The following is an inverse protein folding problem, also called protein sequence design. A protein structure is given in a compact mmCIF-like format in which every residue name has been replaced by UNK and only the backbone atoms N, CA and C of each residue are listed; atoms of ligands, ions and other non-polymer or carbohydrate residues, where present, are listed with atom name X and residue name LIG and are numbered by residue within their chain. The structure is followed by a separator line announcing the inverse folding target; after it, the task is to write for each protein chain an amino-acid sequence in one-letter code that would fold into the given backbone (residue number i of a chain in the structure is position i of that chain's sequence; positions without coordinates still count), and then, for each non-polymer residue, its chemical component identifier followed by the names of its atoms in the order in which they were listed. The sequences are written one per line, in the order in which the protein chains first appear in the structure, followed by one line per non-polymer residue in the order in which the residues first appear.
data_IF_595332143846
#
_entry.id   IF_595332143846
#
_cell.length_a   1.000
_cell.length_b   1.000
_cell.length_c   1.000
_cell.angle_alpha   90.00
_cell.angle_beta   90.00
_cell.angle_gamma   90.00
#
_symmetry.space_group_name_H-M   'P 1'
#
loop_
_entity.id
_entity.type
_entity.pdbx_description
1 polymer ?
#
# COMPACT_ATOMS: atom_id res chain seq x y z
N UNK A 1 4.46 -13.64 -60.16
CA UNK A 1 5.26 -13.80 -61.00
C UNK A 1 6.80 -14.94 -60.51
N UNK A 2 7.18 -15.78 -60.43
CA UNK A 2 8.39 -16.78 -60.32
C UNK A 2 9.50 -16.15 -60.67
N UNK A 3 10.29 -15.45 -59.69
CA UNK A 3 11.41 -15.24 -60.16
C UNK A 3 12.54 -16.64 -59.60
N UNK A 4 12.61 -17.09 -60.96
CA UNK A 4 13.13 -18.50 -60.43
C UNK A 4 14.68 -17.72 -61.55
N UNK A 5 15.41 -17.23 -60.86
CA UNK A 5 17.06 -16.73 -61.64
C UNK A 5 17.88 -17.08 -60.76
N UNK A 6 18.67 -17.93 -61.19
CA UNK A 6 19.90 -18.56 -60.94
C UNK A 6 20.88 -17.97 -59.71
N UNK A 7 21.01 -18.13 -58.59
CA UNK A 7 21.66 -17.90 -57.60
C UNK A 7 23.29 -17.61 -57.82
N UNK A 8 23.24 -16.86 -58.72
CA UNK A 8 25.27 -16.64 -58.83
C UNK A 8 25.60 -15.89 -57.58
N UNK A 9 26.38 -17.10 -56.54
CA UNK A 9 27.00 -16.57 -55.67
C UNK A 9 27.38 -14.96 -55.47
N UNK A 10 27.11 -14.33 -54.86
CA UNK A 10 27.54 -12.62 -54.58
C UNK A 10 28.41 -12.59 -53.91
N UNK A 11 29.79 -12.55 -54.39
CA UNK A 11 31.08 -12.51 -53.64
C UNK A 11 30.97 -10.71 -53.27
N UNK A 12 31.34 -10.38 -51.74
CA UNK A 12 31.90 -9.29 -51.42
C UNK A 12 33.44 -9.50 -51.39
N UNK A 13 34.19 -9.68 -51.73
CA UNK A 13 36.03 -9.72 -51.72
C UNK A 13 36.32 -11.12 -51.94
N UNK A 14 36.81 -12.06 -51.19
CA UNK A 14 37.00 -13.11 -51.48
C UNK A 14 36.00 -14.40 -51.08
N UNK A 15 34.70 -13.66 -50.72
CA UNK A 15 33.86 -14.79 -49.62
C UNK A 15 32.85 -14.38 -50.63
N UNK A 16 31.69 -15.79 -50.25
CA UNK A 16 30.21 -15.91 -50.61
C UNK A 16 29.38 -15.59 -49.64
N UNK A 17 28.51 -14.62 -49.81
CA UNK A 17 27.71 -14.20 -48.75
C UNK A 17 26.39 -14.99 -48.71
N UNK A 18 26.37 -15.76 -47.02
CA UNK A 18 25.26 -16.37 -46.82
C UNK A 18 23.43 -15.46 -47.32
N UNK A 19 22.85 -16.65 -47.63
CA UNK A 19 21.55 -15.71 -48.26
C UNK A 19 20.50 -15.23 -46.90
N UNK A 20 20.65 -15.28 -45.78
CA UNK A 20 20.51 -13.84 -44.41
C UNK A 20 21.23 -12.35 -45.48
N UNK A 21 22.75 -12.40 -45.35
CA UNK A 21 23.25 -11.66 -45.27
C UNK A 21 22.94 -10.71 -47.03
N UNK A 22 22.22 -11.63 -48.08
CA UNK A 22 21.99 -11.43 -48.84
C UNK A 22 20.75 -10.49 -48.96
N UNK A 23 19.88 -11.44 -48.09
CA UNK A 23 18.38 -10.35 -47.88
C UNK A 23 18.29 -8.88 -47.22
N UNK A 24 19.65 -8.93 -46.19
CA UNK A 24 20.13 -7.55 -45.78
C UNK A 24 20.60 -6.73 -46.53
N UNK A 25 21.23 -6.99 -47.08
CA UNK A 25 21.85 -6.19 -48.13
C UNK A 25 20.74 -5.44 -49.32
N UNK A 26 19.88 -6.58 -49.43
CA UNK A 26 18.60 -6.27 -50.59
C UNK A 26 18.03 -5.15 -50.05
N UNK A 27 17.80 -5.40 -48.19
CA UNK A 27 16.73 -4.75 -47.78
C UNK A 27 17.21 -3.11 -48.22
N UNK A 28 18.23 -2.87 -48.15
CA UNK A 28 18.98 -1.32 -47.84
C UNK A 28 19.59 -1.07 -46.72
N UNK A 29 19.07 -1.78 -45.75
CA UNK A 29 19.79 -1.39 -44.37
C UNK A 29 21.41 -1.19 -44.30
N UNK A 30 21.80 0.08 -44.54
CA UNK A 30 23.04 0.05 -44.39
C UNK A 30 23.65 -0.07 -42.56
N UNK A 31 22.46 -0.24 -41.73
CA UNK A 31 23.62 -0.36 -40.44
C UNK A 31 23.44 -2.13 -40.17
N UNK A 32 22.39 -2.48 -40.66
CA UNK A 32 22.16 -4.47 -40.43
C UNK A 32 23.42 -5.23 -41.29
N UNK A 33 24.13 -4.42 -42.39
CA UNK A 33 24.78 -5.20 -43.40
C UNK A 33 25.99 -4.62 -42.43
N UNK A 34 26.63 -3.37 -41.97
CA UNK A 34 27.80 -3.28 -41.08
C UNK A 34 27.86 -4.25 -40.00
N UNK A 35 26.77 -4.29 -39.34
CA UNK A 35 26.87 -4.92 -37.63
C UNK A 35 27.26 -6.21 -38.17
N UNK A 36 26.66 -7.13 -39.55
CA UNK A 36 27.10 -8.14 -39.43
C UNK A 36 28.12 -8.33 -39.98
N UNK A 37 28.91 -7.57 -40.97
CA UNK A 37 30.38 -7.87 -41.60
C UNK A 37 30.96 -7.56 -40.32
N UNK A 38 31.34 -6.40 -39.35
CA UNK A 38 31.97 -6.15 -38.34
C UNK A 38 31.93 -7.21 -37.26
N UNK A 39 31.23 -8.11 -36.86
CA UNK A 39 30.80 -9.59 -36.13
C UNK A 39 31.45 -10.61 -36.45
N UNK A 40 31.58 -11.11 -38.24
CA UNK A 40 32.18 -11.71 -38.78
C UNK A 40 33.64 -11.18 -39.28
N UNK A 41 34.08 -9.91 -39.83
CA UNK A 41 35.48 -9.82 -39.76
C UNK A 41 36.50 -9.70 -38.59
N UNK A 42 35.77 -8.68 -37.66
CA UNK A 42 36.69 -8.16 -36.97
C UNK A 42 36.70 -8.70 -35.85
N UNK A 43 38.07 -9.20 -35.40
CA UNK A 43 37.77 -10.14 -34.56
C UNK A 43 37.68 -9.21 -33.14
N UNK A 44 38.26 -8.19 -33.06
CA UNK A 44 37.89 -7.18 -31.59
C UNK A 44 36.77 -6.81 -31.32
N UNK A 45 35.96 -6.54 -32.58
CA UNK A 45 34.44 -6.08 -31.94
C UNK A 45 33.62 -7.55 -31.91
N UNK A 46 33.63 -9.08 -32.23
CA UNK A 46 33.01 -10.23 -31.97
C UNK A 46 33.44 -10.28 -30.68
N UNK A 47 34.52 -10.02 -29.69
CA UNK A 47 34.87 -9.79 -28.55
C UNK A 47 34.03 -9.23 -27.86
N UNK A 48 33.77 -8.33 -28.42
CA UNK A 48 33.15 -7.01 -27.47
C UNK A 48 31.81 -7.59 -27.48
N UNK A 49 31.41 -7.57 -28.70
CA UNK A 49 29.66 -8.31 -28.68
C UNK A 49 29.22 -9.29 -27.75
N UNK A 50 30.76 -10.27 -28.17
CA UNK A 50 30.28 -11.35 -26.78
C UNK A 50 30.24 -10.96 -25.39
N UNK A 51 31.07 -10.14 -25.02
CA UNK A 51 31.08 -9.54 -23.46
C UNK A 51 29.76 -8.43 -23.24
N UNK A 52 29.34 -7.88 -24.27
CA UNK A 52 27.65 -7.28 -24.45
C UNK A 52 26.67 -7.89 -24.42
N UNK A 53 27.11 -9.02 -24.89
CA UNK A 53 25.67 -10.21 -24.71
C UNK A 53 25.63 -10.97 -23.38
N UNK A 54 26.80 -11.26 -22.89
CA UNK A 54 27.14 -11.97 -21.36
C UNK A 54 26.15 -11.04 -20.67
N UNK A 55 27.23 -9.69 -20.49
CA UNK A 55 26.73 -8.43 -19.71
C UNK A 55 25.41 -8.48 -19.59
N UNK A 56 24.37 -8.62 -21.23
CA UNK A 56 23.08 -8.02 -21.23
C UNK A 56 22.37 -9.79 -20.92
N UNK A 57 22.21 -10.70 -20.75
CA UNK A 57 22.04 -11.79 -20.39
C UNK A 57 22.17 -12.12 -18.63
N UNK A 58 23.68 -11.24 -17.75
CA UNK A 58 23.78 -11.34 -16.61
C UNK A 58 22.57 -10.10 -16.16
N UNK A 59 22.49 -8.70 -16.49
CA UNK A 59 21.48 -7.78 -16.58
C UNK A 59 20.03 -8.39 -16.77
N UNK A 60 19.84 -8.77 -17.70
CA UNK A 60 18.47 -9.90 -17.33
C UNK A 60 18.40 -10.72 -16.41
N UNK A 61 18.70 -11.81 -15.62
CA UNK A 61 19.49 -13.06 -15.01
C UNK A 61 18.73 -11.73 -13.16
N UNK A 62 19.64 -10.93 -13.66
CA UNK A 62 19.49 -10.00 -12.24
C UNK A 62 18.06 -9.15 -12.03
N UNK A 63 17.37 -8.63 -13.12
CA UNK A 63 16.40 -8.08 -13.60
C UNK A 63 15.51 -9.30 -13.34
N UNK A 64 15.12 -10.35 -13.12
CA UNK A 64 14.46 -11.73 -13.46
C UNK A 64 14.22 -12.17 -12.34
N UNK A 65 15.37 -11.68 -11.12
CA UNK A 65 15.26 -12.39 -9.90
C UNK A 65 14.81 -10.82 -8.84
N UNK A 66 14.65 -9.99 -9.06
CA UNK A 66 14.09 -8.70 -8.81
C UNK A 66 12.33 -8.86 -8.72
N UNK A 67 11.72 -8.52 -7.69
CA UNK A 67 10.55 -7.98 -7.72
C UNK A 67 10.29 -6.78 -8.56
N UNK A 68 9.38 -6.52 -9.57
CA UNK A 68 8.85 -5.24 -10.28
C UNK A 68 8.78 -4.55 -8.91
N UNK A 69 9.19 -3.50 -8.37
CA UNK A 69 8.77 -2.50 -7.64
C UNK A 69 8.16 -1.18 -8.12
N UNK A 70 7.05 -0.65 -8.55
CA UNK A 70 6.28 0.42 -9.00
C UNK A 70 7.14 1.42 -7.86
N UNK A 71 8.09 2.78 -8.09
CA UNK A 71 8.27 3.47 -7.71
C UNK A 71 7.39 4.38 -7.93
N UNK A 72 6.93 5.53 -6.74
CA UNK A 72 6.42 7.05 -6.89
C UNK A 72 7.78 8.17 -7.58
N UNK A 73 7.35 7.80 -8.68
CA UNK A 73 8.23 9.53 -9.08
C UNK A 73 7.70 10.93 -9.14
N UNK A 74 8.44 11.82 -8.06
CA UNK A 74 7.94 13.26 -8.38
C UNK A 74 7.96 13.73 -9.26
N UNK A 75 6.34 14.76 -9.82
CA UNK A 75 6.22 15.28 -10.65
C UNK A 75 7.36 16.90 -11.12
N UNK A 76 7.98 16.67 -12.39
CA UNK A 76 8.78 18.33 -12.32
C UNK A 76 8.14 19.31 -11.95
N UNK A 77 8.12 20.38 -11.37
CA UNK A 77 7.27 21.62 -11.32
C UNK A 77 6.56 21.24 -9.92
N UNK A 78 6.44 22.57 -9.35
CA UNK A 78 5.09 22.41 -8.04
C UNK A 78 3.94 22.29 -8.21
N UNK A 79 3.34 21.41 -6.96
CA UNK A 79 2.12 20.51 -7.13
C UNK A 79 1.33 21.91 -6.74
N UNK A 80 0.21 22.37 -6.86
CA UNK A 80 -0.77 23.05 -7.62
C UNK A 80 -2.36 22.44 -8.15
N UNK A 81 -3.21 23.48 -7.37
CA UNK A 81 -4.77 23.17 -7.86
C UNK A 81 -5.50 24.32 -8.07
N UNK A 82 -6.75 23.94 -8.53
CA UNK A 82 -7.89 25.33 -8.78
C UNK A 82 -8.98 25.25 -7.72
N UNK A 83 -9.23 26.09 -6.94
CA UNK A 83 -10.69 26.21 -6.22
C UNK A 83 -11.63 26.08 -7.44
N UNK A 84 -12.64 25.15 -7.00
CA UNK A 84 -13.53 24.69 -7.91
C UNK A 84 -14.93 25.31 -7.57
N UNK A 85 -16.04 25.91 -8.59
CA UNK A 85 -17.12 26.44 -8.48
C UNK A 85 -18.02 25.14 -7.49
N UNK A 86 -18.19 25.27 -6.50
CA UNK A 86 -18.96 24.33 -5.93
C UNK A 86 -18.51 23.06 -6.12
N UNK A 87 -17.27 22.54 -6.23
CA UNK A 87 -16.96 21.10 -6.69
C UNK A 87 -16.85 20.87 -7.91
N UNK A 88 -17.65 21.61 -8.71
CA UNK A 88 -17.47 21.37 -9.96
C UNK A 88 -16.28 21.63 -11.09
N UNK A 89 -16.13 20.39 -11.43
CA UNK A 89 -14.66 19.77 -11.83
C UNK A 89 -13.98 20.95 -13.33
N UNK A 90 -15.26 21.13 -14.05
CA UNK A 90 -15.09 22.11 -15.39
C UNK A 90 -14.92 23.92 -15.28
N UNK A 91 -15.59 23.54 -13.17
CA UNK A 91 -16.01 25.45 -13.08
C UNK A 91 -14.45 25.87 -12.39
N UNK A 92 -13.27 25.80 -12.94
CA UNK A 92 -12.38 26.33 -12.31
C UNK A 92 -12.07 27.77 -11.65
N UNK A 93 -11.78 28.32 -11.08
CA UNK A 93 -11.31 29.61 -9.78
C UNK A 93 -10.10 29.78 -9.96
N UNK A 94 -9.54 30.66 -8.50
CA UNK A 94 -8.51 30.86 -8.16
C UNK A 94 -6.96 29.96 -8.70
N UNK A 95 -6.02 29.59 -8.98
CA UNK A 95 -4.86 28.50 -8.51
C UNK A 95 -4.39 28.96 -6.86
N UNK A 96 -4.29 27.68 -6.53
CA UNK A 96 -3.45 27.58 -5.42
C UNK A 96 -2.47 26.60 -5.04
N UNK A 97 -2.00 26.90 -4.09
CA UNK A 97 -0.33 26.09 -4.00
C UNK A 97 -0.61 25.37 -2.75
N UNK A 98 0.39 24.58 -2.74
CA UNK A 98 0.49 23.42 -1.09
C UNK A 98 0.09 24.33 -0.11
N UNK A 99 -0.74 24.23 0.77
CA UNK A 99 -0.98 24.70 1.96
C UNK A 99 -1.70 24.30 3.01
N UNK A 100 -1.62 24.04 4.57
CA UNK A 100 -2.86 23.57 5.12
C UNK A 100 -4.04 24.47 5.20
N UNK A 101 -4.88 24.41 5.48
CA UNK A 101 -6.53 25.47 5.37
C UNK A 101 -6.42 26.44 6.49
N UNK A 102 -6.23 27.54 6.37
CA UNK A 102 -5.90 29.13 6.93
C UNK A 102 -6.89 28.91 8.17
N UNK A 103 -7.95 27.74 8.41
CA UNK A 103 -8.28 27.55 9.81
C UNK A 103 -7.95 26.95 10.64
N UNK A 104 -6.86 26.42 10.75
CA UNK A 104 -5.82 25.43 11.13
C UNK A 104 -4.86 26.26 11.20
N UNK A 105 -3.18 25.93 12.28
CA UNK A 105 -2.22 26.67 12.31
C UNK A 105 -1.81 26.89 11.24
N UNK A 106 -1.07 27.98 10.79
CA UNK A 106 -0.17 27.52 9.86
C UNK A 106 1.07 26.91 9.51
N UNK A 107 1.25 26.53 8.48
CA UNK A 107 2.63 26.20 8.44
C UNK A 107 3.89 26.87 8.21
N UNK A 108 5.08 26.50 9.18
CA UNK A 108 6.03 27.44 9.36
C UNK A 108 6.44 27.64 7.54
N UNK A 109 7.52 28.85 7.38
CA UNK A 109 7.79 29.38 6.13
C UNK A 109 9.10 28.10 5.59
N UNK A 110 9.86 27.77 6.63
CA UNK A 110 11.13 26.94 7.05
C UNK A 110 10.59 25.40 5.87
N UNK A 111 9.48 25.02 6.41
CA UNK A 111 9.29 23.80 5.70
C UNK A 111 8.90 23.56 3.94
N UNK A 112 9.17 22.14 3.68
CA UNK A 112 9.13 22.38 2.48
C UNK A 112 7.73 22.17 1.85
N UNK A 113 7.30 22.96 0.81
CA UNK A 113 5.91 23.21 0.15
C UNK A 113 5.55 21.52 -0.47
N UNK A 114 5.93 20.43 0.11
CA UNK A 114 5.72 19.28 -0.34
C UNK A 114 4.90 18.05 0.86
N UNK A 115 4.95 16.77 0.50
CA UNK A 115 4.69 15.63 1.38
C UNK A 115 4.92 15.78 2.17
N UNK A 116 6.78 15.79 2.80
CA UNK A 116 7.59 15.77 4.07
C UNK A 116 7.56 17.45 4.76
N UNK A 117 6.98 18.22 4.42
CA UNK A 117 6.71 19.47 4.79
C UNK A 117 5.32 19.36 5.50
N UNK A 118 4.17 18.78 4.69
CA UNK A 118 3.12 18.36 4.95
C UNK A 118 3.03 17.46 6.62
N UNK A 119 3.71 16.49 6.24
CA UNK A 119 3.65 15.62 8.00
C UNK A 119 4.76 16.17 8.63
N UNK A 120 5.59 16.96 8.85
CA UNK A 120 6.44 17.99 9.40
C UNK A 120 4.96 18.84 10.23
N UNK A 121 4.20 19.40 9.87
CA UNK A 121 3.14 20.25 9.99
C UNK A 121 2.16 19.27 10.78
N UNK A 122 1.38 18.12 9.93
CA UNK A 122 0.72 17.04 10.87
C UNK A 122 1.04 17.00 12.51
N UNK A 123 2.50 16.28 12.30
CA UNK A 123 2.97 16.26 13.32
C UNK A 123 3.50 17.08 14.89
N UNK A 124 3.47 18.71 14.39
CA UNK A 124 3.57 19.89 14.90
C UNK A 124 2.84 19.76 16.17
N UNK A 125 3.45 20.16 17.12
CA UNK A 125 3.05 20.37 18.40
C UNK A 125 1.94 21.25 18.83
N UNK A 126 1.88 22.32 17.59
CA UNK A 126 0.98 23.71 17.94
C UNK A 126 -0.32 22.82 17.04
N UNK A 127 -0.02 21.15 16.50
CA UNK A 127 -1.67 21.05 15.44
C UNK A 127 -2.12 20.31 16.47
N UNK A 128 -3.55 20.55 17.30
CA UNK A 128 -4.46 19.99 18.20
C UNK A 128 -4.78 18.50 17.78
N UNK A 129 -5.16 18.78 16.29
CA UNK A 129 -6.16 17.28 15.78
C UNK A 129 -5.54 16.34 15.88
N UNK A 130 -3.92 15.89 15.18
CA UNK A 130 -3.75 14.40 15.17
C UNK A 130 -3.48 14.21 15.93
N UNK A 131 -3.09 14.35 17.41
CA UNK A 131 -3.04 13.33 18.43
C UNK A 131 -4.47 13.15 19.10
N UNK A 132 -5.14 13.69 18.96
CA UNK A 132 -6.97 13.80 19.41
C UNK A 132 -7.47 12.70 18.24
N UNK A 133 -7.61 12.86 17.11
CA UNK A 133 -8.22 11.82 16.07
C UNK A 133 -7.46 10.69 16.41
N UNK A 134 -5.89 10.26 16.61
CA UNK A 134 -5.31 9.01 16.43
C UNK A 134 -6.05 8.51 17.60
N UNK A 135 -5.78 8.82 18.84
CA UNK A 135 -6.50 8.82 20.38
C UNK A 135 -8.03 7.87 20.18
N UNK A 136 -8.36 8.95 19.46
CA UNK A 136 -10.32 8.39 19.38
C UNK A 136 -10.18 7.22 18.55
N UNK A 137 -9.56 7.05 17.31
CA UNK A 137 -9.77 6.19 16.72
C UNK A 137 -8.75 4.54 17.37
N UNK A 138 -8.04 4.59 17.91
CA UNK A 138 -7.63 3.50 18.96
C UNK A 138 -8.43 3.10 20.16
N UNK A 139 -9.05 4.52 20.63
CA UNK A 139 -10.06 4.33 21.64
C UNK A 139 -11.61 3.43 20.91
N UNK A 140 -11.80 3.93 19.94
CA UNK A 140 -13.18 3.22 19.22
C UNK A 140 -12.76 1.74 18.97
N UNK A 141 -11.39 1.19 18.37
CA UNK A 141 -11.40 0.02 18.25
C UNK A 141 -11.42 -0.96 19.74
N UNK A 142 -10.92 -0.50 20.75
CA UNK A 142 -10.92 -1.16 21.91
C UNK A 142 -12.45 -0.88 22.68
N UNK A 143 -13.13 0.17 22.68
CA UNK A 143 -14.36 0.71 23.20
C UNK A 143 -15.69 -0.04 22.24
N UNK A 144 -15.42 -0.06 21.23
CA UNK A 144 -16.53 0.05 19.96
C UNK A 144 -16.84 1.43 19.56
N UNK A 145 -16.70 2.40 20.05
CA UNK A 145 -17.29 4.00 20.11
C UNK A 145 -16.28 4.98 20.59
N UNK A 146 -15.71 5.68 19.71
CA UNK A 146 -15.05 6.83 19.90
C UNK A 146 -15.50 7.92 21.08
N UNK A 147 -14.76 8.31 21.79
CA UNK A 147 -14.90 9.57 22.62
C UNK A 147 -16.16 10.54 22.02
N UNK A 148 -15.27 10.93 20.57
CA UNK A 148 -16.10 11.48 19.22
C UNK A 148 -16.44 10.05 18.78
N UNK A 149 -17.83 10.42 18.51
CA UNK A 149 -18.89 8.92 17.96
C UNK A 149 -18.47 9.28 16.55
N UNK A 150 -18.73 10.22 15.65
CA UNK A 150 -17.95 10.80 14.70
C UNK A 150 -16.61 10.62 14.25
N UNK A 151 -15.70 9.50 13.95
CA UNK A 151 -14.54 9.59 14.32
C UNK A 151 -14.16 10.29 12.75
N UNK A 152 -15.02 10.26 11.69
CA UNK A 152 -14.97 10.75 10.51
C UNK A 152 -14.94 12.28 10.34
N UNK A 153 -15.41 12.84 11.12
CA UNK A 153 -15.88 14.42 11.10
C UNK A 153 -15.81 14.87 12.76
N UNK A 154 -14.19 15.27 12.81
CA UNK A 154 -14.10 15.76 14.03
C UNK A 154 -14.10 17.74 14.43
N UNK A 155 -14.77 17.90 13.54
CA UNK A 155 -15.17 19.56 13.16
C UNK A 155 -16.46 19.73 14.03
N UNK A 156 -16.80 20.75 14.03
CA UNK A 156 -18.13 21.22 13.93
C UNK A 156 -19.27 20.61 13.70
N UNK A 157 -19.35 19.29 12.40
CA UNK A 157 -20.19 18.74 12.04
C UNK A 157 -20.64 17.54 12.80
N UNK A 158 -19.37 17.05 12.90
CA UNK A 158 -19.16 15.76 14.33
C UNK A 158 -19.81 16.41 15.81
N UNK A 159 -20.28 14.83 16.06
CA UNK A 159 -20.42 14.93 17.57
C UNK A 159 -19.48 15.55 18.55
N UNK A 160 -20.14 16.42 19.20
CA UNK A 160 -19.02 16.53 20.38
C UNK A 160 -18.06 15.41 21.25
N UNK A 161 -16.93 15.62 21.46
CA UNK A 161 -16.45 14.58 22.94
C UNK A 161 -17.41 14.21 23.83
N UNK A 162 -18.01 12.93 24.14
CA UNK A 162 -18.33 12.87 25.51
C UNK A 162 -17.69 13.13 26.76
N UNK A 163 -16.08 12.77 26.63
CA UNK A 163 -15.58 13.34 27.58
C UNK A 163 -13.93 13.80 27.35
N UNK A 164 -14.30 14.56 26.80
CA UNK A 164 -13.43 16.23 26.56
C UNK A 164 -12.16 15.99 27.26
N UNK A 165 -11.99 16.11 28.21
CA UNK A 165 -10.89 16.60 29.33
C UNK A 165 -9.92 15.18 29.20
N UNK A 166 -10.77 13.92 29.13
CA UNK A 166 -9.95 12.29 29.13
C UNK A 166 -9.67 12.56 27.64
N UNK A 167 -10.30 13.05 26.43
CA UNK A 167 -9.55 12.86 25.22
C UNK A 167 -8.19 14.44 24.77
N UNK A 168 -8.42 15.30 25.82
CA UNK A 168 -6.92 15.66 25.82
C UNK A 168 -5.77 15.50 26.28
N UNK A 169 -6.34 14.65 27.67
CA UNK A 169 -4.83 14.11 28.41
C UNK A 169 -4.36 13.09 27.59
N UNK A 170 -5.85 12.11 27.03
CA UNK A 170 -5.03 11.02 26.08
C UNK A 170 -4.02 11.30 24.72
N UNK A 171 -4.36 12.37 24.44
CA UNK A 171 -3.65 12.87 23.19
C UNK A 171 -2.67 13.62 23.76
N UNK A 172 -2.39 14.24 24.52
CA UNK A 172 -0.98 14.78 25.04
C UNK A 172 -0.09 13.89 25.83
N UNK A 173 -0.69 12.53 26.12
CA UNK A 173 0.22 11.39 26.94
C UNK A 173 0.78 10.79 25.73
N UNK A 174 0.02 10.88 24.74
CA UNK A 174 0.39 9.73 23.49
C UNK A 174 1.40 10.38 22.71
N UNK A 175 0.97 11.66 22.73
CA UNK A 175 2.39 12.42 22.47
C UNK A 175 3.37 12.57 23.01
N UNK A 176 3.25 12.68 24.14
CA UNK A 176 4.71 12.93 25.37
C UNK A 176 4.98 11.45 24.96
N UNK A 177 5.01 10.48 24.60
CA UNK A 177 5.13 8.98 24.78
C UNK A 177 5.83 9.07 23.57
N UNK A 178 6.37 9.95 22.82
CA UNK A 178 6.70 9.56 21.53
C UNK A 178 5.98 8.82 20.15
N UNK A 179 4.46 8.73 20.90
CA UNK A 179 3.56 8.05 19.66
C UNK A 179 3.58 6.44 19.84
N UNK A 180 3.99 5.94 20.81
CA UNK A 180 4.27 4.79 21.23
C UNK A 180 2.87 4.23 21.52
N UNK A 181 2.60 3.71 20.33
CA UNK A 181 1.10 3.06 20.17
C UNK A 181 0.78 1.64 21.06
N UNK A 182 2.13 0.61 21.14
CA UNK A 182 1.64 0.07 22.20
C UNK A 182 1.50 -0.22 23.68
N UNK A 183 2.38 1.18 23.77
CA UNK A 183 2.15 1.47 25.21
C UNK A 183 0.63 2.29 25.83
N UNK A 184 0.21 3.06 24.43
CA UNK A 184 -0.97 3.26 24.56
C UNK A 184 -2.45 2.56 24.58
N UNK A 185 -2.24 1.25 23.74
CA UNK A 185 -3.39 0.28 23.70
C UNK A 185 -3.07 -0.99 25.05
N UNK A 186 -2.04 -0.57 25.75
CA UNK A 186 -1.74 -1.69 27.27
C UNK A 186 -2.35 -0.37 27.93
N UNK A 187 -2.45 0.97 28.37
CA UNK A 187 -3.11 1.93 28.92
C UNK A 187 -4.71 2.03 29.02
N UNK A 188 -5.05 1.62 27.90
CA UNK A 188 -7.09 1.24 27.64
C UNK A 188 -7.31 -0.30 28.08
N UNK A 189 -6.22 -0.84 27.90
CA UNK A 189 -6.92 -2.40 28.47
C UNK A 189 -6.78 -2.84 29.75
N UNK A 190 -5.86 -2.13 30.57
CA UNK A 190 -5.35 -2.26 31.64
C UNK A 190 -6.29 -1.04 32.82
N UNK A 191 -6.68 -0.27 31.84
CA UNK A 191 -8.15 0.90 32.04
C UNK A 191 -8.84 0.24 33.53
N UNK A 192 -9.41 0.84 34.69
CA UNK A 192 -10.78 0.60 35.21
C UNK A 192 -11.97 0.16 34.33
N UNK A 193 -12.28 0.85 33.83
CA UNK A 193 -13.04 1.42 32.42
C UNK A 193 -13.46 0.14 31.62
N UNK A 194 -11.96 -0.22 31.11
CA UNK A 194 -12.07 -1.96 30.11
C UNK A 194 -12.28 -2.75 30.77
N UNK A 195 -11.48 -3.09 32.28
CA UNK A 195 -11.97 -4.36 32.84
C UNK A 195 -13.40 -4.28 33.46
N UNK A 196 -13.96 -3.61 33.42
CA UNK A 196 -15.55 -3.14 34.13
C UNK A 196 -15.89 -4.61 33.28
N UNK A 197 -17.16 -5.21 34.50
CA UNK A 197 -18.18 -6.40 33.26
C UNK A 197 -18.82 -5.70 32.81
N UNK A 198 -18.96 -6.24 31.92
CA UNK A 198 -20.19 -6.05 30.66
C UNK A 198 -21.38 -6.24 30.98
N UNK A 199 -22.21 -6.66 32.53
CA UNK A 199 -23.41 -6.75 32.68
C UNK A 199 -23.92 -5.47 32.58
N UNK A 200 -25.33 -5.75 31.64
CA UNK A 200 -26.18 -4.37 31.74
C UNK A 200 -27.61 -4.96 32.53
N UNK A 201 -27.47 -4.12 33.56
CA UNK A 201 -28.50 -4.00 34.38
C UNK A 201 -29.47 -3.25 34.09
N UNK A 202 -31.24 -3.47 34.04
CA UNK A 202 -32.12 -2.29 33.59
C UNK A 202 -32.24 -0.68 34.03
N UNK A 203 -31.41 -0.41 35.03
CA UNK A 203 -30.41 1.16 35.21
C UNK A 203 -29.44 1.26 34.78
N UNK A 204 -28.42 0.77 34.66
CA UNK A 204 -27.57 1.00 33.36
C UNK A 204 -28.06 1.34 32.12
N UNK A 205 -28.88 0.69 31.63
CA UNK A 205 -29.63 0.87 30.62
C UNK A 205 -30.88 2.07 30.18
N UNK A 206 -31.35 2.12 31.48
CA UNK A 206 -32.11 3.34 31.25
C UNK A 206 -31.01 4.77 31.08
N UNK A 207 -30.12 4.86 32.26
CA UNK A 207 -29.07 5.86 32.05
C UNK A 207 -28.11 5.93 30.88
N UNK A 208 -27.75 4.94 30.83
CA UNK A 208 -26.56 4.95 29.56
C UNK A 208 -27.06 3.44 28.59
N UNK A 209 -27.94 3.88 27.23
CA UNK A 209 -27.85 3.28 27.09
C UNK A 209 -26.62 2.41 25.48
N UNK A 210 -26.19 4.05 25.07
CA UNK A 210 -25.24 3.57 24.16
C UNK A 210 -24.08 3.29 24.98
N UNK A 211 -24.02 3.01 26.10
CA UNK A 211 -22.56 2.49 26.57
C UNK A 211 -21.55 4.28 26.77
N UNK A 212 -22.03 5.22 25.91
CA UNK A 212 -21.05 6.83 26.11
C UNK A 212 -20.28 6.90 27.62
N UNK A 213 -21.06 7.10 28.61
CA UNK A 213 -20.80 7.23 30.04
C UNK A 213 -19.67 6.03 30.52
N UNK A 214 -19.73 4.61 29.67
CA UNK A 214 -18.65 3.91 29.87
C UNK A 214 -18.91 2.88 31.77
N UNK A 215 -20.38 3.28 31.62
CA UNK A 215 -21.41 2.10 32.74
C UNK A 215 -21.09 0.40 32.87
N UNK A 216 -20.82 0.11 31.96
CA UNK A 216 -20.09 -1.44 32.00
C UNK A 216 -19.12 -1.65 30.90
N UNK A 217 -18.16 -2.73 30.67
CA UNK A 217 -17.19 -3.11 30.05
C UNK A 217 -17.83 -2.91 28.29
N UNK A 218 -17.14 -3.04 27.36
CA UNK A 218 -17.05 -2.39 25.80
C UNK A 218 -18.07 -3.54 25.62
N UNK A 219 -19.10 -3.51 24.65
CA UNK A 219 -19.72 -5.04 24.11
C UNK A 219 -19.83 -4.60 22.38
N UNK A 220 -19.28 -5.01 21.29
CA UNK A 220 -19.18 -4.85 20.34
C UNK A 220 -19.41 -6.14 19.19
N UNK A 221 -19.94 -6.09 17.96
CA UNK A 221 -19.40 -7.22 17.06
C UNK A 221 -17.85 -7.37 16.61
N UNK A 222 -17.69 -8.26 16.96
CA UNK A 222 -16.03 -8.75 16.08
C UNK A 222 -16.17 -8.80 15.14
N UNK A 223 -14.90 -8.48 14.15
CA UNK A 223 -14.62 -8.66 12.95
C UNK A 223 -14.58 -10.39 12.39
N UNK A 224 -14.54 -11.02 11.19
CA UNK A 224 -14.57 -12.25 11.17
C UNK A 224 -13.74 -13.01 11.04
N UNK A 225 -12.33 -11.80 11.24
CA UNK A 225 -10.87 -12.20 11.19
C UNK A 225 -10.63 -12.95 12.79
N UNK A 226 -11.31 -11.63 13.66
CA UNK A 226 -11.60 -11.80 15.30
C UNK A 226 -12.10 -13.04 15.78
N UNK A 227 -13.23 -13.83 14.99
CA UNK A 227 -14.34 -14.85 15.61
C UNK A 227 -13.32 -15.99 15.34
N UNK A 228 -13.00 -16.04 14.00
CA UNK A 228 -12.28 -17.10 13.54
C UNK A 228 -10.50 -17.56 14.47
N UNK A 229 -10.18 -16.82 14.77
CA UNK A 229 -8.83 -16.39 15.89
C UNK A 229 -9.38 -16.83 17.20
N UNK A 230 -10.70 -16.45 17.52
CA UNK A 230 -11.10 -16.49 18.77
C UNK A 230 -11.30 -18.06 18.80
N UNK A 231 -12.25 -18.88 17.86
CA UNK A 231 -12.35 -20.21 17.75
C UNK A 231 -11.05 -20.84 17.57
N UNK A 232 -10.09 -20.74 16.77
CA UNK A 232 -9.14 -21.32 17.05
C UNK A 232 -8.12 -21.07 18.06
N UNK A 233 -8.12 -20.13 19.04
CA UNK A 233 -7.80 -20.03 20.46
C UNK A 233 -8.42 -21.06 21.39
N UNK A 234 -9.69 -20.78 21.36
CA UNK A 234 -10.17 -21.72 22.16
C UNK A 234 -10.55 -23.08 22.08
N UNK A 235 -10.38 -23.64 20.48
CA UNK A 235 -9.90 -25.04 20.17
C UNK A 235 -8.67 -25.40 20.29
N UNK A 236 -7.82 -24.56 20.90
CA UNK A 236 -6.05 -25.08 20.73
C UNK A 236 -5.41 -25.16 19.43
N UNK A 237 -6.02 -24.65 18.18
CA UNK A 237 -6.10 -25.28 17.03
C UNK A 237 -4.66 -23.73 16.05
N UNK A 238 -5.05 -22.38 17.43
CA UNK A 238 -3.69 -21.12 16.76
C UNK A 238 -2.89 -21.55 16.74
N UNK A 239 -2.09 -21.28 15.56
CA UNK A 239 -0.94 -20.69 15.39
C UNK A 239 -0.59 -19.44 15.40
N UNK A 240 0.06 -19.20 16.58
CA UNK A 240 0.70 -17.49 16.92
C UNK A 240 1.75 -16.61 16.09
N UNK A 241 2.04 -17.91 15.21
CA UNK A 241 3.52 -17.33 14.40
C UNK A 241 2.62 -16.10 13.56
N UNK A 242 3.32 -14.54 13.95
CA UNK A 242 3.28 -13.73 13.28
C UNK A 242 4.20 -13.38 11.77
N UNK A 243 4.07 -12.90 11.02
CA UNK A 243 4.47 -12.66 9.45
C UNK A 243 4.55 -14.10 8.40
N UNK A 244 5.45 -14.00 7.91
CA UNK A 244 5.22 -14.76 6.97
C UNK A 244 4.60 -14.29 5.71
N UNK A 245 5.05 -15.68 3.97
CA UNK A 245 3.82 -15.34 3.23
C UNK A 245 2.81 -15.52 3.40
N UNK A 246 1.85 -15.51 3.10
CA UNK A 246 -0.17 -15.30 2.95
C UNK A 246 -0.41 -16.74 3.07
N UNK A 247 -1.04 -17.11 3.49
CA UNK A 247 -1.51 -18.58 3.78
C UNK A 247 -3.15 -18.99 3.05
N UNK A 248 -3.24 -20.15 2.81
CA UNK A 248 -4.81 -20.57 2.17
C UNK A 248 -5.25 -21.41 3.50
N UNK A 249 -5.82 -20.96 4.31
CA UNK A 249 -6.95 -21.90 5.26
C UNK A 249 -8.19 -22.60 4.54
N UNK A 250 -8.89 -23.11 5.53
CA UNK A 250 -10.06 -23.70 5.03
C UNK A 250 -11.03 -22.66 4.37
N UNK A 251 -11.63 -23.02 3.42
CA UNK A 251 -12.46 -21.97 2.34
C UNK A 251 -13.88 -23.36 1.37
N UNK A 252 -14.99 -22.73 1.15
CA UNK A 252 -15.30 -23.54 0.13
C UNK A 252 -14.58 -23.74 -1.36
N UNK A 253 -15.14 -24.93 -1.83
CA UNK A 253 -14.90 -24.96 -3.35
C UNK A 253 -15.42 -24.50 -4.06
N UNK A 254 -14.29 -23.74 -5.36
CA UNK A 254 -15.18 -23.23 -6.17
C UNK A 254 -15.25 -21.47 -5.94
N UNK A 255 -15.25 -20.99 -4.55
CA UNK A 255 -15.45 -19.59 -4.64
C UNK A 255 -14.50 -18.78 -5.86
N UNK A 256 -13.18 -18.72 -5.74
CA UNK A 256 -12.42 -18.06 -6.46
C UNK A 256 -12.15 -18.17 -8.09
N UNK A 257 -13.13 -19.39 -8.56
CA UNK A 257 -13.13 -19.53 -9.78
C UNK A 257 -13.72 -18.76 -10.51
N UNK A 258 -14.58 -18.82 -10.11
CA UNK A 258 -15.92 -17.71 -11.20
C UNK A 258 -15.07 -16.03 -11.21
N UNK A 259 -14.30 -15.75 -10.19
CA UNK A 259 -14.34 -13.78 -10.40
C UNK A 259 -12.62 -13.87 -10.29
N UNK A 260 -12.04 -15.01 -10.14
CA UNK A 260 -10.63 -14.30 -10.41
C UNK A 260 -10.16 -14.43 -11.70
N UNK A 261 -9.25 -13.29 -12.08
CA UNK A 261 -8.48 -12.94 -13.21
C UNK A 261 -7.76 -14.55 -13.86
N UNK A 262 -7.48 -14.39 -15.23
CA UNK A 262 -6.72 -15.82 -15.98
C UNK A 262 -5.71 -15.83 -15.00
N UNK A 263 -5.02 -14.49 -14.75
CA UNK A 263 -3.57 -14.67 -14.03
C UNK A 263 -3.18 -14.94 -12.71
N UNK A 264 -3.97 -14.80 -11.96
CA UNK A 264 -4.24 -15.09 -10.46
C UNK A 264 -3.98 -16.39 -10.11
N UNK A 265 -2.84 -16.47 -9.02
CA UNK A 265 -2.59 -17.81 -8.32
C UNK A 265 -3.69 -18.39 -7.44
N UNK A 266 -4.74 -17.60 -7.15
CA UNK A 266 -6.01 -17.78 -6.46
C UNK A 266 -7.02 -18.27 -7.06
N UNK A 267 -6.75 -17.81 -8.42
CA UNK A 267 -7.95 -19.16 -9.18
C UNK A 267 -8.17 -20.46 -9.43
N UNK A 268 -7.50 -21.11 -9.05
CA UNK A 268 -7.49 -22.63 -8.98
C UNK A 268 -6.83 -22.54 -7.25
N UNK A 269 -7.71 -22.43 -5.89
CA UNK A 269 -7.26 -22.55 -4.55
C UNK A 269 -6.82 -23.47 -4.54
N UNK A 270 -5.56 -23.78 -3.90
CA UNK A 270 -4.74 -24.83 -3.48
C UNK A 270 -4.51 -24.53 -1.82
N UNK A 271 -5.97 -25.62 -1.28
CA UNK A 271 -5.48 -25.05 0.35
C UNK A 271 -3.81 -25.77 0.87
N UNK A 272 -3.48 -24.88 2.19
CA UNK A 272 -2.17 -25.24 2.52
C UNK A 272 -2.27 -26.11 4.07
N UNK A 273 -1.30 -26.89 4.22
CA UNK A 273 -0.96 -27.79 5.50
C UNK A 273 -0.26 -27.34 6.16
N UNK A 274 -1.12 -27.90 7.63
CA UNK A 274 -0.09 -27.76 9.41
C UNK A 274 -0.78 -26.56 9.65
N UNK A 275 0.42 -25.88 10.00
CA UNK A 275 0.12 -24.17 10.10
C UNK A 275 -0.54 -23.10 9.92
N UNK A 276 -0.54 -23.46 8.49
CA UNK A 276 -1.17 -22.48 6.91
C UNK A 276 -2.46 -22.78 7.32
N UNK A 277 -3.26 -23.94 7.50
CA UNK A 277 -4.42 -23.85 7.99
C UNK A 277 -5.15 -23.39 9.31
N UNK A 278 -4.18 -22.87 10.12
CA UNK A 278 -4.89 -22.46 11.61
C UNK A 278 -3.49 -21.47 12.15
N UNK A 279 -3.40 -20.73 10.61
CA UNK A 279 -2.19 -19.30 10.94
C UNK A 279 -3.56 -17.92 11.56
N UNK A 280 -3.20 -17.61 12.56
CA UNK A 280 -3.67 -15.92 13.10
C UNK A 280 -4.34 -15.34 12.09
N UNK A 281 -5.62 -15.10 11.75
CA UNK A 281 -5.67 -13.93 10.99
C UNK A 281 -4.96 -12.58 11.06
N UNK A 282 -4.18 -11.72 10.10
CA UNK A 282 -3.82 -10.54 10.42
C UNK A 282 -4.98 -8.94 10.92
#
# INVERSE_FOLDING_TARGET
MEVHYLARALRLLRRELSREEIEILCRGEEQGGREIYTLREHAPARALHEKLMEARAEARRIAARGAVTHVMQEKPGMPFAHVLYRGAYDQKRERVEAAPPAVLPPMRPELPRNRLGFAQWLFDEQNPLTARVAVNRMWQEIFGVGLVKTADDFGNQGEPPSHPELLDWLAADFRGSGWDVKRFYKQLVMSAAYQQQALASPEKLAKDPENRLLSRGPRFRLDAEAIRDLALAASGLLAARIGGPSVKPYQPEGVWEAVAMKESDTRFYKQDHGEGLYRRSM
#
